data_IF_181584959006
#
_entry.id   IF_181584959006
#
_cell.length_a   1.000
_cell.length_b   1.000
_cell.length_c   1.000
_cell.angle_alpha   90.00
_cell.angle_beta   90.00
_cell.angle_gamma   90.00
#
_symmetry.space_group_name_H-M   'P 1'
#
loop_
_entity.id
_entity.type
_entity.pdbx_description
1 polymer ?
#
# COMPACT_ATOMS: atom_id res chain seq x y z
N UNK A 1 -57.58 -39.00 22.89
CA UNK A 1 -57.20 -38.27 21.65
C UNK A 1 -55.70 -37.48 22.12
N UNK A 2 -54.69 -37.98 21.05
CA UNK A 2 -53.68 -37.79 21.41
C UNK A 2 -52.84 -36.14 21.52
N UNK A 3 -51.71 -35.97 22.03
CA UNK A 3 -51.07 -34.52 21.47
C UNK A 3 -49.93 -34.88 20.51
N UNK A 4 -50.19 -33.99 19.65
CA UNK A 4 -48.91 -33.54 18.97
C UNK A 4 -48.76 -32.29 18.72
N UNK A 5 -48.85 -31.05 19.11
CA UNK A 5 -48.13 -29.42 18.00
C UNK A 5 -46.86 -29.69 18.34
N UNK A 6 -45.90 -29.78 16.62
CA UNK A 6 -44.63 -29.39 17.41
C UNK A 6 -44.04 -29.61 15.80
N UNK A 7 -43.44 -28.78 14.96
CA UNK A 7 -42.47 -28.48 14.25
C UNK A 7 -42.47 -28.28 12.59
N UNK A 8 -43.12 -27.35 12.28
CA UNK A 8 -43.14 -26.81 10.90
C UNK A 8 -43.23 -25.39 11.24
N UNK A 9 -41.63 -24.70 11.76
CA UNK A 9 -41.26 -23.78 10.82
C UNK A 9 -39.36 -23.94 11.50
N UNK A 10 -39.40 -24.48 10.14
CA UNK A 10 -37.57 -24.50 9.91
C UNK A 10 -37.26 -24.69 8.31
N UNK A 11 -38.12 -24.49 7.50
CA UNK A 11 -37.63 -25.05 6.29
C UNK A 11 -37.87 -24.09 4.86
N UNK A 12 -38.10 -22.39 5.69
CA UNK A 12 -38.38 -21.21 5.19
C UNK A 12 -37.40 -20.20 4.81
N UNK A 13 -35.93 -20.29 5.41
CA UNK A 13 -35.18 -19.00 5.15
C UNK A 13 -33.85 -19.98 4.45
N UNK A 14 -33.71 -21.24 3.97
CA UNK A 14 -32.58 -21.63 3.21
C UNK A 14 -32.58 -21.63 1.91
N UNK A 15 -34.26 -21.12 1.43
CA UNK A 15 -34.80 -21.07 -0.21
C UNK A 15 -34.97 -19.87 -0.80
N UNK A 16 -34.13 -19.23 -0.50
CA UNK A 16 -34.62 -17.46 -0.71
C UNK A 16 -33.16 -16.52 -1.18
N UNK A 17 -31.89 -17.47 -0.82
CA UNK A 17 -30.53 -17.14 -1.62
C UNK A 17 -30.16 -17.18 -2.82
N UNK A 18 -30.90 -18.12 -3.49
CA UNK A 18 -30.41 -18.21 -4.85
C UNK A 18 -31.41 -18.14 -5.85
N UNK A 19 -30.96 -17.47 -7.11
CA UNK A 19 -32.38 -16.59 -8.09
C UNK A 19 -32.97 -15.35 -7.89
N UNK A 20 -32.21 -14.33 -8.16
CA UNK A 20 -31.89 -13.55 -9.46
C UNK A 20 -31.39 -12.36 -9.06
N UNK A 21 -30.74 -12.09 -9.81
CA UNK A 21 -30.13 -10.62 -10.44
C UNK A 21 -29.06 -10.52 -11.16
N UNK A 22 -27.73 -11.43 -12.01
CA UNK A 22 -27.36 -10.58 -12.83
C UNK A 22 -26.66 -9.49 -13.18
N UNK A 23 -25.11 -9.49 -13.41
CA UNK A 23 -23.87 -8.66 -13.71
C UNK A 23 -23.98 -7.22 -12.92
N UNK A 24 -22.71 -7.90 -12.32
CA UNK A 24 -21.53 -6.83 -12.55
C UNK A 24 -20.30 -8.05 -12.38
N UNK A 25 -19.65 -7.58 -14.14
CA UNK A 25 -18.41 -8.60 -14.00
C UNK A 25 -17.58 -7.99 -12.96
N UNK A 26 -16.95 -9.33 -11.66
CA UNK A 26 -15.74 -8.90 -11.37
C UNK A 26 -14.47 -9.53 -12.65
N UNK A 27 -13.55 -8.30 -12.94
CA UNK A 27 -13.21 -8.57 -13.85
C UNK A 27 -11.40 -8.85 -13.43
N UNK A 28 -11.30 -9.36 -12.29
CA UNK A 28 -9.80 -9.56 -11.74
C UNK A 28 -9.86 -11.11 -11.01
N UNK A 29 -9.37 -11.65 -12.17
CA UNK A 29 -9.00 -13.12 -11.86
C UNK A 29 -9.71 -14.77 -12.56
N UNK A 30 -10.01 -13.88 -13.80
CA UNK A 30 -10.02 -15.60 -14.66
C UNK A 30 -9.74 -15.73 -15.90
N UNK A 31 -8.26 -15.93 -16.24
CA UNK A 31 -7.70 -16.25 -16.91
C UNK A 31 -6.64 -16.84 -16.48
N UNK A 32 -6.56 -17.79 -16.05
CA UNK A 32 -5.62 -18.35 -16.13
C UNK A 32 -5.31 -19.57 -16.86
N UNK A 33 -5.42 -19.40 -17.96
CA UNK A 33 -5.13 -20.26 -18.91
C UNK A 33 -3.46 -20.12 -18.96
N UNK A 34 -2.73 -21.34 -18.95
CA UNK A 34 -1.62 -21.85 -19.08
C UNK A 34 -1.16 -22.06 -20.21
N UNK A 35 -0.81 -20.51 -21.22
CA UNK A 35 -0.11 -20.49 -22.42
C UNK A 35 1.06 -20.94 -22.07
N UNK A 36 1.61 -22.00 -22.55
CA UNK A 36 3.02 -22.66 -22.63
C UNK A 36 4.13 -21.31 -23.69
N UNK A 37 2.99 -20.80 -24.12
CA UNK A 37 3.72 -19.24 -24.79
C UNK A 37 3.54 -18.58 -23.71
N UNK A 38 3.71 -18.15 -22.61
CA UNK A 38 4.00 -17.57 -21.84
C UNK A 38 5.78 -17.45 -21.93
N UNK A 39 5.93 -18.91 -21.41
CA UNK A 39 7.28 -18.66 -21.34
C UNK A 39 8.39 -18.13 -22.76
N UNK A 40 8.20 -17.54 -23.24
CA UNK A 40 8.77 -16.84 -24.62
C UNK A 40 9.67 -16.06 -23.95
N UNK A 41 11.03 -15.73 -24.75
CA UNK A 41 12.39 -14.83 -23.69
C UNK A 41 11.92 -13.81 -23.52
N UNK A 42 11.66 -13.69 -22.53
CA UNK A 42 11.52 -12.13 -22.32
C UNK A 42 12.62 -10.75 -22.22
N UNK A 43 13.89 -11.47 -22.74
CA UNK A 43 14.77 -10.43 -23.33
C UNK A 43 14.39 -10.57 -24.80
N UNK A 44 13.36 -10.71 -25.68
CA UNK A 44 13.06 -9.57 -26.47
C UNK A 44 12.31 -8.77 -26.17
N UNK A 45 11.47 -9.31 -25.24
CA UNK A 45 10.06 -7.84 -24.85
C UNK A 45 11.08 -6.71 -24.50
N UNK A 46 12.42 -7.08 -23.71
CA UNK A 46 13.01 -6.15 -23.08
C UNK A 46 13.71 -5.01 -24.27
N UNK A 47 14.11 -5.55 -25.59
CA UNK A 47 14.64 -5.20 -26.75
C UNK A 47 13.40 -4.36 -27.45
N UNK A 48 12.35 -4.32 -27.04
CA UNK A 48 11.25 -3.62 -27.85
C UNK A 48 11.10 -2.49 -26.65
N UNK A 49 11.20 -2.56 -25.36
CA UNK A 49 11.19 -1.25 -25.06
C UNK A 49 11.57 -0.19 -25.87
N UNK A 50 12.73 -0.24 -26.87
CA UNK A 50 13.59 1.08 -27.08
C UNK A 50 12.98 1.19 -28.47
N UNK A 51 11.38 0.32 -28.79
CA UNK A 51 11.22 0.39 -30.52
C UNK A 51 10.57 1.68 -30.30
N UNK A 52 10.61 2.51 -31.82
CA UNK A 52 9.93 3.61 -31.97
C UNK A 52 8.50 3.62 -31.83
N UNK A 53 7.75 2.44 -32.12
CA UNK A 53 6.38 2.24 -31.81
C UNK A 53 5.78 1.99 -30.53
N UNK A 54 5.31 2.66 -29.97
CA UNK A 54 4.28 2.88 -28.94
C UNK A 54 3.60 1.41 -28.64
N UNK A 55 2.75 1.27 -29.42
CA UNK A 55 1.91 -0.49 -29.69
C UNK A 55 3.52 -1.22 -29.01
N UNK A 56 4.42 -1.16 -29.90
CA UNK A 56 5.16 -2.43 -29.21
C UNK A 56 5.64 -2.16 -28.17
N UNK A 57 5.84 -1.03 -27.65
CA UNK A 57 6.37 -0.73 -26.56
C UNK A 57 5.44 -0.99 -25.02
N UNK A 58 4.26 -0.80 -25.34
CA UNK A 58 3.06 -1.22 -24.56
C UNK A 58 2.71 -2.51 -24.10
N UNK A 59 3.10 -3.45 -25.71
CA UNK A 59 3.11 -4.71 -25.74
C UNK A 59 4.18 -5.84 -24.43
N UNK A 60 5.32 -4.74 -25.12
CA UNK A 60 6.49 -5.58 -23.59
C UNK A 60 6.61 -4.80 -22.73
N UNK A 61 5.99 -3.94 -22.03
CA UNK A 61 5.24 -3.31 -20.69
C UNK A 61 4.20 -4.14 -20.25
N UNK A 62 2.75 -4.66 -21.07
CA UNK A 62 2.06 -5.18 -20.76
C UNK A 62 2.59 -6.69 -20.63
N UNK A 63 3.56 -7.67 -20.69
CA UNK A 63 4.16 -8.97 -20.60
C UNK A 63 5.32 -8.74 -19.76
N UNK A 64 5.92 -7.98 -19.80
CA UNK A 64 7.17 -7.83 -18.29
C UNK A 64 6.41 -7.45 -17.16
N UNK A 65 5.20 -6.92 -17.20
CA UNK A 65 4.31 -6.68 -16.06
C UNK A 65 3.69 -8.34 -15.55
N UNK A 66 3.10 -8.63 -16.30
CA UNK A 66 2.45 -9.87 -16.17
C UNK A 66 3.72 -11.15 -15.97
N UNK A 67 4.63 -11.27 -16.43
CA UNK A 67 5.48 -12.15 -16.05
C UNK A 67 6.33 -11.85 -14.28
N UNK A 68 6.31 -10.52 -13.90
CA UNK A 68 6.87 -9.84 -12.63
C UNK A 68 5.91 -10.41 -11.40
N UNK A 69 4.48 -10.36 -12.17
CA UNK A 69 3.14 -10.64 -11.11
C UNK A 69 3.27 -12.23 -10.92
N UNK A 70 3.22 -12.89 -12.20
CA UNK A 70 3.13 -14.53 -11.76
C UNK A 70 4.69 -15.33 -11.22
N UNK A 71 5.57 -14.18 -11.37
CA UNK A 71 7.01 -14.35 -10.56
C UNK A 71 7.73 -15.68 -10.90
N UNK A 72 8.16 -15.42 -12.10
CA UNK A 72 8.53 -15.97 -13.85
C UNK A 72 9.69 -15.51 -13.95
N UNK A 73 10.98 -15.92 -14.66
CA UNK A 73 11.90 -15.61 -15.09
C UNK A 73 12.96 -14.72 -14.30
N UNK A 74 12.87 -14.62 -12.88
CA UNK A 74 13.39 -13.93 -11.67
C UNK A 74 15.35 -13.67 -12.31
N UNK A 75 15.63 -14.68 -12.96
CA UNK A 75 17.38 -14.83 -13.28
C UNK A 75 17.74 -13.95 -14.22
N UNK A 76 16.80 -13.36 -15.02
CA UNK A 76 16.74 -12.79 -16.20
C UNK A 76 16.56 -11.65 -15.76
N UNK A 77 15.35 -11.03 -15.36
CA UNK A 77 15.00 -9.95 -14.72
C UNK A 77 16.08 -9.42 -13.62
N UNK A 78 16.72 -10.05 -12.87
CA UNK A 78 18.06 -10.06 -12.08
C UNK A 78 19.30 -9.38 -13.04
N UNK A 79 19.47 -10.06 -14.14
CA UNK A 79 20.41 -9.98 -14.92
C UNK A 79 20.52 -8.32 -15.99
N UNK A 80 19.30 -7.96 -15.65
CA UNK A 80 18.95 -7.25 -16.43
C UNK A 80 17.98 -6.23 -15.99
N UNK A 81 18.50 -5.85 -14.60
CA UNK A 81 17.82 -4.93 -13.55
C UNK A 81 17.65 -3.49 -13.91
N UNK A 82 19.23 -3.27 -14.29
CA UNK A 82 20.10 -1.90 -14.50
C UNK A 82 18.83 -1.28 -15.54
N UNK A 83 19.19 -1.88 -16.29
CA UNK A 83 18.82 -1.52 -18.09
C UNK A 83 17.16 -1.15 -17.95
N UNK A 84 16.71 -2.27 -17.50
CA UNK A 84 15.13 -2.06 -17.08
C UNK A 84 14.65 -0.74 -16.87
N UNK A 85 15.13 -0.81 -15.45
CA UNK A 85 14.59 0.32 -14.61
C UNK A 85 15.29 1.44 -14.80
N UNK A 86 16.75 1.62 -16.40
CA UNK A 86 17.21 3.10 -16.81
C UNK A 86 15.40 3.32 -17.78
N UNK A 87 15.35 2.33 -18.71
CA UNK A 87 14.16 2.28 -19.99
C UNK A 87 12.80 2.52 -19.04
N UNK A 88 12.65 1.81 -17.91
CA UNK A 88 11.50 2.75 -16.98
C UNK A 88 11.62 3.96 -17.13
N UNK A 89 12.53 4.46 -16.22
CA UNK A 89 12.57 5.77 -15.37
C UNK A 89 12.79 6.93 -16.69
N UNK A 90 12.98 6.17 -17.93
CA UNK A 90 13.55 6.98 -18.97
C UNK A 90 12.07 7.52 -19.29
N UNK A 91 10.58 6.36 -19.42
CA UNK A 91 9.21 6.99 -19.80
C UNK A 91 8.43 7.45 -18.66
N UNK A 92 8.69 7.14 -17.36
CA UNK A 92 8.59 8.02 -16.17
C UNK A 92 9.16 9.83 -16.08
N UNK A 93 10.54 9.73 -16.14
CA UNK A 93 10.85 11.21 -16.67
C UNK A 93 9.89 11.84 -17.70
N UNK A 94 9.62 11.31 -18.65
CA UNK A 94 9.06 11.92 -20.35
C UNK A 94 7.57 12.15 -20.04
N UNK A 95 6.73 11.25 -19.34
CA UNK A 95 5.39 11.24 -18.64
C UNK A 95 4.34 11.42 -20.38
N UNK A 96 5.30 10.62 -21.33
CA UNK A 96 4.81 10.93 -23.10
C UNK A 96 4.78 9.70 -23.93
N UNK A 97 3.99 8.89 -23.85
CA UNK A 97 2.89 8.67 -22.87
C UNK A 97 2.74 8.40 -22.09
N UNK A 98 1.38 9.00 -21.40
CA UNK A 98 1.26 8.75 -19.62
C UNK A 98 0.56 7.80 -19.41
N UNK A 99 -0.02 6.41 -20.47
CA UNK A 99 0.03 4.75 -20.26
C UNK A 99 1.39 4.41 -20.09
N UNK A 100 2.20 4.80 -20.58
CA UNK A 100 3.31 3.98 -21.05
C UNK A 100 4.22 4.63 -19.15
N UNK A 101 4.01 5.56 -19.21
CA UNK A 101 4.93 5.88 -17.77
C UNK A 101 4.34 5.50 -16.91
N UNK A 102 2.85 5.63 -16.65
CA UNK A 102 1.68 4.18 -15.52
C UNK A 102 2.32 3.41 -15.42
N UNK A 103 2.71 2.25 -16.57
CA UNK A 103 2.75 1.26 -16.57
C UNK A 103 4.15 0.75 -15.94
N UNK A 104 5.19 2.16 -16.38
CA UNK A 104 6.42 1.63 -15.84
C UNK A 104 6.37 1.96 -14.20
N UNK A 105 5.77 2.79 -13.65
CA UNK A 105 5.19 2.91 -12.50
C UNK A 105 5.47 1.42 -11.60
N UNK A 106 4.59 1.18 -12.17
CA UNK A 106 3.85 -0.29 -11.60
C UNK A 106 5.16 -1.28 -12.01
N UNK A 107 5.68 -1.62 -12.77
CA UNK A 107 6.24 -2.63 -12.95
C UNK A 107 7.30 -2.27 -12.57
N UNK A 108 7.94 -1.01 -11.79
CA UNK A 108 9.10 -0.41 -11.35
C UNK A 108 8.85 -0.88 -9.62
N UNK A 109 7.79 -1.06 -9.28
CA UNK A 109 7.38 -1.51 -7.95
C UNK A 109 7.28 -2.81 -7.82
N UNK A 110 6.53 -3.11 -8.99
CA UNK A 110 6.80 -4.82 -9.11
C UNK A 110 8.18 -5.57 -8.76
N UNK A 111 9.24 -5.13 -9.61
CA UNK A 111 10.20 -4.99 -9.97
C UNK A 111 11.05 -5.63 -8.46
N UNK A 112 10.86 -3.95 -7.61
CA UNK A 112 11.24 -3.63 -6.25
C UNK A 112 10.65 -4.76 -5.14
N UNK A 113 9.75 -5.05 -5.63
CA UNK A 113 9.02 -6.11 -4.82
C UNK A 113 9.45 -7.39 -4.81
N UNK A 114 9.80 -7.94 -6.27
CA UNK A 114 9.57 -9.23 -6.41
C UNK A 114 11.39 -9.78 -6.32
N UNK A 115 12.06 -8.48 -6.35
CA UNK A 115 13.49 -8.99 -6.27
C UNK A 115 14.16 -8.73 -5.53
N UNK A 116 13.78 -7.68 -4.62
CA UNK A 116 14.48 -7.04 -3.24
C UNK A 116 15.95 -5.88 -3.89
N UNK A 117 15.40 -5.51 -5.60
CA UNK A 117 17.02 -4.62 -6.17
C UNK A 117 18.15 -4.12 -5.22
N UNK A 118 18.89 -4.10 -4.87
CA UNK A 118 20.03 -3.68 -3.77
C UNK A 118 19.59 -1.91 -3.65
N UNK A 119 19.98 -1.52 -2.75
CA UNK A 119 19.19 0.20 -2.34
C UNK A 119 20.27 0.95 -4.13
N UNK A 120 20.73 0.88 -4.12
CA UNK A 120 22.06 1.64 -5.07
C UNK A 120 21.23 2.26 -6.32
N UNK A 121 20.57 1.32 -6.97
CA UNK A 121 20.14 1.60 -8.56
C UNK A 121 18.78 1.92 -8.27
N UNK A 122 17.73 0.98 -7.57
CA UNK A 122 16.03 1.37 -7.71
C UNK A 122 16.06 2.64 -6.58
N UNK A 123 16.74 2.74 -5.68
CA UNK A 123 16.26 3.62 -4.47
C UNK A 123 17.47 4.98 -4.74
N UNK A 124 18.63 4.76 -5.27
CA UNK A 124 19.28 6.07 -5.30
C UNK A 124 18.99 6.76 -6.54
N UNK A 125 18.48 6.32 -7.53
CA UNK A 125 18.45 6.80 -8.87
C UNK A 125 16.77 6.96 -9.42
N UNK A 126 16.16 5.88 -8.84
CA UNK A 126 14.17 5.57 -8.89
C UNK A 126 14.28 7.25 -8.34
N UNK A 127 14.11 7.45 -6.82
CA UNK A 127 13.32 7.71 -5.95
C UNK A 127 13.70 8.86 -6.28
N UNK A 128 14.41 10.02 -6.90
CA UNK A 128 14.61 11.37 -6.99
C UNK A 128 13.72 11.91 -8.00
N UNK A 129 13.55 10.47 -9.32
CA UNK A 129 12.66 10.86 -10.35
C UNK A 129 11.15 10.69 -9.79
N UNK A 130 10.79 9.52 -9.35
CA UNK A 130 9.90 10.07 -8.73
C UNK A 130 9.13 10.65 -7.69
N UNK A 131 10.08 11.06 -6.69
CA UNK A 131 9.69 12.19 -5.90
C UNK A 131 9.58 13.90 -7.31
N UNK A 132 10.48 13.95 -7.83
CA UNK A 132 10.41 15.39 -8.89
C UNK A 132 9.44 15.24 -9.74
N UNK A 133 8.57 14.27 -10.17
CA UNK A 133 7.62 13.46 -10.66
C UNK A 133 6.42 13.89 -9.91
N UNK A 134 6.88 13.59 -8.73
CA UNK A 134 5.12 14.05 -7.72
C UNK A 134 4.73 15.65 -7.52
N UNK A 135 6.01 16.16 -7.57
CA UNK A 135 5.97 17.85 -7.63
C UNK A 135 5.68 18.81 -8.56
N UNK A 136 6.34 18.22 -9.91
CA UNK A 136 5.85 18.62 -11.31
C UNK A 136 4.90 17.86 -11.91
N UNK A 137 4.51 16.99 -11.99
CA UNK A 137 3.12 16.36 -12.48
C UNK A 137 2.00 16.83 -12.52
N UNK A 138 1.11 16.85 -13.44
CA UNK A 138 -0.16 17.70 -13.79
C UNK A 138 -1.12 16.45 -14.20
N UNK A 139 -0.59 15.38 -14.23
CA UNK A 139 -1.26 13.68 -14.58
C UNK A 139 -1.73 13.45 -13.04
N UNK A 140 -3.15 13.06 -12.90
CA UNK A 140 -3.48 12.68 -11.57
C UNK A 140 -3.27 10.95 -11.58
N UNK A 141 -3.65 10.40 -12.35
CA UNK A 141 -3.66 8.66 -12.86
C UNK A 141 -1.87 8.79 -12.68
N UNK A 142 -1.06 9.14 -13.11
CA UNK A 142 0.41 9.26 -12.81
C UNK A 142 1.04 9.40 -11.26
N UNK A 143 0.02 10.79 -11.24
CA UNK A 143 0.54 10.76 -9.18
C UNK A 143 0.22 10.07 -8.39
N UNK A 144 -1.03 9.33 -9.04
CA UNK A 144 -1.67 8.23 -8.11
C UNK A 144 -0.38 7.13 -8.09
N UNK A 145 0.21 6.47 -9.42
CA UNK A 145 1.23 5.46 -9.32
C UNK A 145 2.50 5.95 -8.67
N UNK A 146 3.10 7.00 -9.11
CA UNK A 146 4.20 7.85 -8.01
C UNK A 146 4.38 7.52 -7.13
N UNK A 147 3.16 8.03 -5.97
CA UNK A 147 3.12 7.85 -4.81
C UNK A 147 3.01 6.01 -4.32
N UNK A 148 2.29 5.77 -5.10
CA UNK A 148 2.18 3.97 -5.25
C UNK A 148 3.78 3.14 -5.03
N UNK A 149 4.21 3.98 -6.54
CA UNK A 149 5.92 3.55 -6.24
C UNK A 149 7.05 3.59 -5.36
N UNK A 150 6.75 5.04 -5.05
CA UNK A 150 7.91 5.82 -4.08
C UNK A 150 7.64 5.35 -2.66
N UNK A 151 6.13 4.91 -2.19
CA UNK A 151 6.39 4.33 -0.94
C UNK A 151 6.81 2.88 -0.96
N UNK A 152 6.66 2.31 -2.01
CA UNK A 152 6.78 0.62 -2.00
C UNK A 152 8.60 0.68 -2.07
N UNK A 153 9.28 1.53 -3.11
CA UNK A 153 10.54 1.80 -2.55
C UNK A 153 10.84 2.01 -1.42
N UNK A 154 10.59 3.25 -0.81
CA UNK A 154 11.02 3.78 0.06
C UNK A 154 10.62 2.31 1.81
N UNK A 155 10.13 1.66 1.42
CA UNK A 155 9.09 0.57 2.56
C UNK A 155 10.11 -0.69 2.39
N UNK A 156 10.67 -1.14 0.68
CA UNK A 156 11.87 -2.35 0.58
C UNK A 156 12.53 -2.02 0.95
N UNK A 157 13.18 -0.87 0.13
CA UNK A 157 14.77 -0.35 0.49
C UNK A 157 15.30 0.18 1.73
N UNK A 158 14.44 0.02 2.86
CA UNK A 158 14.51 0.80 3.88
C UNK A 158 15.44 1.62 4.09
N UNK A 159 14.76 2.88 3.52
CA UNK A 159 14.64 4.29 2.91
C UNK A 159 15.36 5.03 4.24
N UNK A 160 16.42 5.95 4.57
CA UNK A 160 16.52 7.12 5.22
C UNK A 160 15.51 7.84 6.02
N UNK A 161 14.92 8.02 7.26
CA UNK A 161 13.95 8.84 7.97
C UNK A 161 13.67 10.19 7.26
N UNK A 162 14.41 10.40 6.84
CA UNK A 162 14.04 11.98 5.88
C UNK A 162 13.30 11.79 5.20
N UNK A 163 13.83 10.66 4.38
CA UNK A 163 12.85 10.57 2.64
C UNK A 163 11.02 10.24 2.85
N UNK A 164 11.42 9.74 4.10
CA UNK A 164 10.46 9.16 4.48
C UNK A 164 8.96 10.26 4.65
N UNK A 165 9.98 10.88 5.80
CA UNK A 165 9.18 12.11 6.30
C UNK A 165 8.86 13.23 4.93
N UNK A 166 9.94 13.25 4.43
CA UNK A 166 9.52 14.11 2.99
C UNK A 166 8.13 13.44 2.22
N UNK A 167 8.20 12.49 2.07
CA UNK A 167 6.98 11.84 1.27
C UNK A 167 6.14 11.96 1.93
N UNK A 168 6.01 11.64 3.51
CA UNK A 168 4.64 11.51 4.34
C UNK A 168 4.01 13.27 4.35
N UNK A 169 4.80 13.94 4.25
CA UNK A 169 4.99 15.10 4.11
C UNK A 169 3.98 15.70 3.06
N UNK A 170 3.97 15.46 1.84
CA UNK A 170 3.38 15.40 0.32
C UNK A 170 2.13 15.11 0.54
N UNK A 171 2.52 13.52 0.90
CA UNK A 171 0.98 12.64 1.42
C UNK A 171 0.35 13.58 2.13
N UNK A 172 0.60 14.35 3.38
CA UNK A 172 -0.64 14.69 4.16
C UNK A 172 -0.59 16.26 3.17
N UNK A 173 -0.17 16.83 2.90
CA UNK A 173 -0.66 17.72 2.18
C UNK A 173 -1.08 17.79 1.09
N UNK A 174 -1.43 16.86 0.53
CA UNK A 174 -2.41 15.73 -0.65
C UNK A 174 -3.96 15.76 0.36
N UNK A 175 -3.88 14.99 1.06
CA UNK A 175 -5.07 14.82 2.63
C UNK A 175 -5.60 15.46 3.15
N UNK A 176 -4.95 16.97 3.42
CA UNK A 176 -5.06 18.24 3.94
C UNK A 176 -5.90 19.43 2.96
N UNK A 177 -5.67 18.98 1.84
CA UNK A 177 -6.27 19.89 0.31
C UNK A 177 -7.96 19.08 0.19
N UNK A 178 -8.80 20.42 0.56
CA UNK A 178 -9.99 20.07 0.11
C UNK A 178 -9.99 19.52 -1.54
N UNK A 179 -9.40 20.46 -2.18
CA UNK A 179 -8.95 20.92 -3.74
C UNK A 179 -8.52 19.42 -4.38
N UNK A 180 -7.90 18.81 -4.10
CA UNK A 180 -7.46 16.77 -4.45
C UNK A 180 -8.45 16.15 -4.64
N UNK A 181 -7.77 16.05 -5.93
CA UNK A 181 -8.83 14.81 -6.55
C UNK A 181 -8.95 13.85 -5.57
N UNK A 182 -10.29 13.55 -5.56
CA UNK A 182 -10.40 12.11 -4.58
C UNK A 182 -9.93 10.95 -4.70
N UNK A 183 -9.51 10.33 -5.96
CA UNK A 183 -8.60 9.27 -6.22
C UNK A 183 -7.49 9.45 -5.78
N UNK A 184 -7.08 10.78 -5.59
CA UNK A 184 -5.39 11.04 -5.76
C UNK A 184 -5.12 11.10 -4.07
N UNK A 185 -6.86 11.85 -3.13
CA UNK A 185 -6.39 11.98 -1.59
C UNK A 185 -6.57 10.85 -1.11
N UNK A 186 -8.04 9.67 -1.69
CA UNK A 186 -7.60 8.19 -1.29
C UNK A 186 -6.50 7.61 -1.22
N UNK A 187 -5.56 7.67 -2.82
CA UNK A 187 -4.25 7.00 -2.64
C UNK A 187 -3.38 7.86 -1.57
N UNK A 188 -3.50 8.96 -1.61
CA UNK A 188 -2.77 9.47 -0.73
C UNK A 188 -2.75 9.33 1.02
N UNK A 189 -3.99 8.99 1.48
CA UNK A 189 -4.53 8.15 2.70
C UNK A 189 -4.05 7.05 3.02
N UNK A 190 -4.22 6.20 2.23
CA UNK A 190 -3.56 4.45 1.67
C UNK A 190 -2.08 4.36 1.98
N UNK A 191 -1.28 5.40 1.41
CA UNK A 191 0.47 5.41 1.28
C UNK A 191 1.02 5.97 2.88
N UNK A 192 0.01 7.14 2.73
CA UNK A 192 0.31 7.27 4.43
C UNK A 192 0.09 6.53 5.54
N UNK A 193 -0.99 5.55 5.72
CA UNK A 193 -1.03 4.88 6.38
C UNK A 193 -0.05 3.55 6.10
N UNK A 194 0.22 3.24 4.96
CA UNK A 194 1.47 1.90 4.81
C UNK A 194 2.51 2.74 5.07
N UNK A 195 3.00 3.77 5.02
CA UNK A 195 4.35 4.36 5.49
C UNK A 195 4.83 4.41 6.99
N UNK A 196 3.31 4.89 7.45
CA UNK A 196 3.14 5.10 8.66
C UNK A 196 3.29 3.76 9.86
N UNK A 197 3.07 2.46 9.33
CA UNK A 197 3.08 1.48 9.80
C UNK A 197 4.22 0.51 10.10
N UNK A 198 5.38 1.43 9.57
CA UNK A 198 6.84 1.62 9.86
C UNK A 198 7.21 2.09 10.83
N UNK A 199 6.70 3.34 11.40
CA UNK A 199 7.41 3.92 12.17
C UNK A 199 6.67 3.70 13.53
N UNK A 200 7.73 4.79 14.35
CA UNK A 200 7.44 4.43 15.63
C UNK A 200 6.15 4.61 15.88
N UNK A 201 5.35 3.86 16.75
CA UNK A 201 3.90 4.50 17.57
C UNK A 201 3.71 5.97 18.35
N UNK A 202 4.77 6.24 18.74
CA UNK A 202 5.14 7.47 19.21
C UNK A 202 4.94 8.68 18.20
N UNK A 203 5.42 8.36 17.57
CA UNK A 203 5.95 9.38 16.23
C UNK A 203 4.46 9.87 15.37
N UNK A 204 3.53 8.63 15.23
CA UNK A 204 2.21 8.28 14.27
C UNK A 204 1.88 9.26 15.00
N UNK A 205 1.32 8.97 16.07
CA UNK A 205 0.35 9.85 17.31
C UNK A 205 0.96 11.28 17.80
N UNK A 206 1.61 12.07 17.16
CA UNK A 206 2.41 13.01 17.42
C UNK A 206 1.21 13.26 16.20
N UNK A 207 1.09 13.06 14.77
CA UNK A 207 0.10 13.58 13.60
C UNK A 207 -1.22 13.39 14.01
N UNK A 208 -1.63 12.97 15.05
CA UNK A 208 -3.24 12.35 15.19
C UNK A 208 -4.30 13.21 15.15
N UNK A 209 -3.57 14.56 15.80
CA UNK A 209 -4.82 15.71 16.02
C UNK A 209 -5.22 16.25 14.56
N UNK A 210 -3.80 16.54 13.70
CA UNK A 210 -4.54 17.15 12.71
C UNK A 210 -5.08 15.98 11.40
N UNK A 211 -4.29 14.84 11.76
CA UNK A 211 -4.57 13.82 10.63
C UNK A 211 -6.00 13.43 10.45
N UNK A 212 -6.77 13.37 12.04
CA UNK A 212 -7.63 12.89 12.11
C UNK A 212 -9.25 14.04 12.03
N UNK A 213 -8.60 15.25 12.06
CA UNK A 213 -9.47 16.38 11.97
C UNK A 213 -9.22 16.37 9.65
N UNK A 214 -8.62 16.49 9.23
CA UNK A 214 -8.48 16.34 7.75
C UNK A 214 -9.17 14.63 7.16
N UNK A 215 -8.98 13.66 7.89
CA UNK A 215 -9.38 12.17 7.55
C UNK A 215 -10.92 12.22 7.89
N UNK A 216 -11.32 13.24 8.95
CA UNK A 216 -12.97 13.20 9.32
C UNK A 216 -13.78 13.98 8.75
N UNK A 217 -12.99 14.86 8.06
CA UNK A 217 -13.42 15.50 6.72
C UNK A 217 -13.91 14.98 5.43
N UNK A 218 -13.08 13.83 4.91
CA UNK A 218 -13.27 13.20 4.23
C UNK A 218 -14.19 12.24 3.94
N UNK A 219 -15.03 11.76 5.26
CA UNK A 219 -16.02 11.31 5.14
C UNK A 219 -17.42 11.39 4.74
N UNK A 220 -17.47 12.96 4.84
CA UNK A 220 -18.17 13.12 4.17
C UNK A 220 -18.51 13.11 2.30
N UNK A 221 -17.10 12.99 1.80
CA UNK A 221 -17.20 13.59 0.28
C UNK A 221 -18.27 12.31 -0.12
N UNK A 222 -18.65 12.66 -1.58
CA UNK A 222 -19.16 11.69 -2.25
C UNK A 222 -18.49 10.42 -2.78
N UNK A 223 -17.19 10.47 -3.17
CA UNK A 223 -16.73 9.15 -3.90
C UNK A 223 -16.63 8.35 -2.41
N UNK A 224 -16.83 7.30 -3.24
CA UNK A 224 -16.88 5.75 -2.00
C UNK A 224 -15.70 5.76 -1.48
N UNK A 225 -14.46 5.30 -2.89
CA UNK A 225 -12.84 4.79 -2.16
C UNK A 225 -12.94 6.06 -1.59
N UNK A 226 -12.64 7.50 -1.46
CA UNK A 226 -12.28 8.24 0.04
C UNK A 226 -12.47 7.82 1.01
N UNK A 227 -13.94 7.96 0.98
CA UNK A 227 -14.47 7.68 2.19
C UNK A 227 -14.06 6.10 3.29
N UNK A 228 -13.75 5.39 2.25
CA UNK A 228 -12.93 3.77 2.52
C UNK A 228 -11.77 3.68 2.90
N UNK A 229 -11.10 4.68 2.48
CA UNK A 229 -9.66 5.11 2.51
C UNK A 229 -9.41 5.92 3.91
N UNK A 230 -10.67 6.93 4.66
CA UNK A 230 -10.38 7.39 5.89
C UNK A 230 -11.06 6.70 6.65
N UNK A 231 -12.17 5.83 6.35
CA UNK A 231 -12.54 5.21 7.54
C UNK A 231 -11.49 3.61 7.93
N UNK A 232 -10.40 3.47 6.60
CA UNK A 232 -9.72 2.60 7.28
C UNK A 232 -8.24 3.25 7.68
N UNK A 233 -8.33 4.11 7.66
CA UNK A 233 -7.10 5.25 8.38
C UNK A 233 -7.72 6.04 10.03
N UNK A 234 -8.69 6.41 10.25
CA UNK A 234 -9.81 6.45 11.60
C UNK A 234 -9.16 4.43 12.26
N UNK A 235 -9.63 3.84 11.52
CA UNK A 235 -8.86 2.47 12.37
C UNK A 235 -8.08 2.12 12.66
N UNK A 236 -6.98 2.68 11.70
CA UNK A 236 -5.31 2.42 12.29
C UNK A 236 -5.17 3.24 13.00
N UNK A 237 -5.34 4.33 13.51
CA UNK A 237 -5.20 5.17 14.19
C UNK A 237 -5.65 4.87 15.39
N UNK A 238 -6.89 4.42 15.38
CA UNK A 238 -7.63 3.85 16.73
C UNK A 238 -6.65 2.96 17.46
N UNK A 239 -6.31 1.70 16.61
CA UNK A 239 -5.78 0.64 16.96
C UNK A 239 -4.46 1.08 17.55
N UNK A 240 -3.45 2.23 16.65
CA UNK A 240 -2.24 2.34 17.14
C UNK A 240 -2.71 3.12 18.57
N UNK A 241 -3.61 4.12 18.90
CA UNK A 241 -3.31 4.75 20.14
C UNK A 241 -4.13 3.73 21.43
N UNK A 242 -4.77 2.83 21.03
CA UNK A 242 -4.87 1.30 22.12
C UNK A 242 -4.36 0.87 22.54
N UNK A 243 -3.11 0.69 21.01
CA UNK A 243 -2.25 -0.41 21.86
C UNK A 243 -1.10 0.20 22.54
N UNK A 244 -0.22 1.43 22.40
CA UNK A 244 0.27 2.36 23.43
C UNK A 244 -0.81 2.57 24.59
N UNK A 245 -2.02 2.76 24.85
CA UNK A 245 -2.53 2.67 26.07
C UNK A 245 -2.21 1.46 26.83
N UNK A 246 -2.81 0.28 26.30
CA UNK A 246 -2.22 -1.07 26.84
C UNK A 246 -0.86 -1.38 27.25
N UNK A 247 0.20 -0.59 26.15
CA UNK A 247 1.40 -0.83 27.05
C UNK A 247 1.59 -0.30 28.00
N UNK A 248 0.98 0.97 28.25
CA UNK A 248 1.52 2.25 29.39
C UNK A 248 0.33 1.34 30.47
N UNK A 249 -0.55 1.20 30.69
CA UNK A 249 -1.41 0.49 31.55
C UNK A 249 -0.54 -0.86 32.11
N UNK A 250 -0.09 -1.69 31.70
CA UNK A 250 0.92 -2.90 32.09
C UNK A 250 2.26 -2.25 32.71
N UNK A 251 2.85 -1.27 32.09
CA UNK A 251 4.37 -1.09 32.47
C UNK A 251 3.56 0.00 34.17
N UNK A 252 2.29 0.60 34.37
CA UNK A 252 2.05 1.03 35.60
C UNK A 252 1.66 0.06 36.21
N UNK A 253 1.37 -1.11 36.31
CA UNK A 253 0.38 -2.42 36.97
C UNK A 253 1.66 -2.81 37.39
N UNK A 254 2.71 -3.14 36.33
CA UNK A 254 4.16 -3.81 36.81
C UNK A 254 5.10 -3.19 37.97
N UNK A 255 5.28 -1.69 37.49
CA UNK A 255 5.61 -0.59 38.89
C UNK A 255 4.76 -1.19 40.28
N UNK A 256 3.46 -0.82 39.95
CA UNK A 256 2.47 -1.05 41.59
C UNK A 256 2.85 -2.29 42.08
N UNK A 257 3.29 -3.14 41.89
CA UNK A 257 3.47 -4.57 42.01
C UNK A 257 5.15 -4.34 42.71
N UNK A 258 5.78 -4.27 42.02
CA UNK A 258 7.45 -3.54 42.17
C UNK A 258 7.05 -2.82 43.81
N UNK A 259 7.02 -1.64 43.45
CA UNK A 259 6.54 -1.13 44.80
C UNK A 259 5.72 -1.65 45.90
N UNK A 260 4.87 -2.30 45.68
CA UNK A 260 4.11 -3.81 46.83
C UNK A 260 5.30 -4.35 47.45
N UNK A 261 5.87 -4.86 46.65
CA UNK A 261 6.68 -5.91 47.36
C UNK A 261 8.23 -5.19 47.95
N UNK A 262 8.57 -3.91 47.68
CA UNK A 262 9.82 -3.05 48.29
C UNK A 262 9.09 -2.17 49.81
N UNK A 263 7.49 -1.87 49.56
CA UNK A 263 6.69 -1.93 50.79
C UNK A 263 6.93 -3.07 51.64
N UNK A 264 6.96 -4.30 51.49
CA UNK A 264 6.92 -5.00 52.66
C UNK A 264 8.20 -5.74 53.28
N UNK A 265 8.98 -4.95 52.46
CA UNK A 265 10.58 -5.54 52.75
C UNK A 265 11.05 -4.89 53.98
N UNK A 266 10.54 -3.53 54.64
CA UNK A 266 10.96 -2.85 55.73
C UNK A 266 10.88 -2.88 57.39
N UNK A 267 9.72 -4.05 57.49
CA UNK A 267 9.59 -4.52 58.44
C UNK A 267 10.10 -6.10 59.11
N UNK A 268 11.12 -6.16 58.55
CA UNK A 268 12.18 -7.40 59.59
C UNK A 268 13.15 -6.88 59.97
N UNK A 269 13.69 -6.73 61.17
CA UNK A 269 14.97 -5.83 61.67
C UNK A 269 14.60 -5.36 63.22
N UNK A 270 14.07 -5.78 64.18
CA UNK A 270 14.34 -5.33 65.29
C UNK A 270 15.44 -5.87 65.86
N UNK A 271 16.75 -5.83 66.65
CA UNK A 271 17.56 -6.65 66.83
C UNK A 271 16.67 -6.71 68.52
N UNK A 272 17.63 -7.91 69.19
CA UNK A 272 17.15 -8.32 70.88
C UNK A 272 18.80 -7.69 71.34
#
# INVERSE_FOLDING_TARGET
MTYEEGGEREKGWYALLTSDTQSQKSTVISTLETDEAFYEDIVDYFSLLTDKKIKNRSLALDRIQQCLLRNVQQDVFLKHADSLCTDLLSYIRKEKPVEVAISSCRILALLQISLALDTSVTYDIAYPVLLQRLRSSKSVPLLIECFRTASIILFVCDARDEDVLDLLSLLSDRISSSSTDPALAATAIDMWMFLSSTRSRHEVLAALPSMVTWVSAKLSQQSVAIRIAASKCLAFLRELHLSVARTAGMACRRGRRRCRRRGRSKNAWKPR
#
